data_IF_706114660635
#
_entry.id   IF_706114660635
#
_cell.length_a   1.000
_cell.length_b   1.000
_cell.length_c   1.000
_cell.angle_alpha   90.00
_cell.angle_beta   90.00
_cell.angle_gamma   90.00
#
_symmetry.space_group_name_H-M   'P 1'
#
loop_
_entity.id
_entity.type
_entity.pdbx_description
1 polymer ?
#
# COMPACT_ATOMS: atom_id res chain seq x y z
N UNK A 1 -7.57 6.94 -2.75
CA UNK A 1 -8.04 5.93 -3.57
C UNK A 1 -7.08 5.32 -4.92
N UNK A 2 -6.60 4.73 -4.53
CA UNK A 2 -5.71 3.92 -5.50
C UNK A 2 -6.03 2.25 -5.42
N UNK A 3 -5.27 1.73 -4.40
CA UNK A 3 -5.13 0.05 -4.48
C UNK A 3 -6.14 -0.83 -3.78
N UNK A 4 -7.13 -0.18 -2.80
CA UNK A 4 -8.29 -1.04 -2.48
C UNK A 4 -8.83 -1.37 -3.74
N UNK A 5 -9.42 0.13 -4.75
CA UNK A 5 -10.25 -0.11 -5.61
C UNK A 5 -9.82 -0.19 -7.16
N UNK A 6 -8.78 -1.09 -6.82
CA UNK A 6 -8.08 -1.55 -8.35
C UNK A 6 -8.12 -3.69 -7.75
N UNK A 7 -8.23 -3.91 -9.24
CA UNK A 7 -8.31 -5.38 -9.22
C UNK A 7 -6.69 -5.50 -9.17
N UNK A 8 -5.72 -5.02 -10.25
CA UNK A 8 -4.46 -4.99 -10.70
C UNK A 8 -3.51 -3.99 -9.83
N UNK A 9 -3.28 -4.85 -8.81
CA UNK A 9 -2.57 -3.86 -7.62
C UNK A 9 -1.24 -4.24 -7.45
N UNK A 10 -0.79 -5.41 -8.40
CA UNK A 10 0.44 -5.66 -8.95
C UNK A 10 0.89 -5.12 -9.75
N UNK A 11 0.20 -4.78 -10.38
CA UNK A 11 0.75 -4.28 -11.95
C UNK A 11 0.77 -2.42 -11.68
N UNK A 12 -0.05 -1.54 -10.57
CA UNK A 12 -0.06 -0.54 -10.07
C UNK A 12 1.50 -0.03 -9.33
N UNK A 13 1.67 -1.72 -8.28
CA UNK A 13 3.32 -1.60 -7.77
C UNK A 13 4.22 -1.40 -8.52
N UNK A 14 4.24 -2.76 -9.63
CA UNK A 14 4.94 -2.71 -10.97
C UNK A 14 5.48 -1.39 -11.43
N UNK A 15 4.34 -0.73 -12.06
CA UNK A 15 4.37 0.36 -12.82
C UNK A 15 4.90 1.55 -12.08
N UNK A 16 4.86 2.18 -10.48
CA UNK A 16 5.08 2.87 -9.76
C UNK A 16 6.68 2.62 -9.51
N UNK A 17 7.16 1.43 -9.62
CA UNK A 17 8.40 0.77 -9.32
C UNK A 17 9.33 1.55 -10.96
N UNK A 18 8.59 1.21 -11.88
CA UNK A 18 9.30 1.44 -13.46
C UNK A 18 9.35 2.83 -13.66
N UNK A 19 8.68 3.71 -13.31
CA UNK A 19 8.66 5.23 -13.37
C UNK A 19 9.69 5.72 -12.62
N UNK A 20 9.77 5.28 -10.88
CA UNK A 20 10.64 5.85 -10.09
C UNK A 20 11.92 5.84 -10.62
N UNK A 21 12.92 7.02 -9.61
CA UNK A 21 14.36 6.78 -9.83
C UNK A 21 15.01 5.83 -8.88
N UNK A 22 15.97 5.30 -8.88
CA UNK A 22 16.69 4.61 -8.39
C UNK A 22 17.16 5.15 -6.68
N UNK A 23 16.76 4.33 -5.96
CA UNK A 23 16.81 5.17 -3.99
C UNK A 23 15.34 5.86 -3.93
N UNK A 24 14.84 5.96 -5.09
CA UNK A 24 13.24 6.99 -4.77
C UNK A 24 12.52 6.06 -4.03
N UNK A 25 11.34 6.77 -3.06
CA UNK A 25 10.66 6.16 -2.17
C UNK A 25 9.15 6.34 -2.74
N UNK A 26 8.13 5.27 -2.60
CA UNK A 26 6.75 5.47 -2.39
C UNK A 26 6.12 5.83 -1.02
N UNK A 27 4.97 6.52 -0.72
CA UNK A 27 4.42 6.73 0.39
C UNK A 27 2.90 6.19 -0.19
N UNK A 28 2.22 5.00 0.27
CA UNK A 28 1.25 4.11 0.66
C UNK A 28 0.28 4.60 1.51
N UNK A 29 -0.90 4.88 1.79
CA UNK A 29 -1.91 5.54 2.72
C UNK A 29 -2.97 4.23 1.90
N UNK A 30 -3.55 3.55 2.70
CA UNK A 30 -4.37 2.73 2.79
C UNK A 30 -5.29 2.53 4.10
N UNK A 31 -6.60 1.55 3.86
CA UNK A 31 -7.42 1.79 4.89
C UNK A 31 -6.89 0.24 6.07
N UNK A 32 -7.38 0.61 7.67
CA UNK A 32 -7.34 0.16 8.10
C UNK A 32 -8.61 -1.12 8.06
N UNK A 33 -8.41 -2.27 7.92
CA UNK A 33 -9.14 -3.54 7.70
C UNK A 33 -10.24 -3.87 9.17
N UNK A 34 -9.34 -3.50 10.39
CA UNK A 34 -10.13 -3.79 11.58
C UNK A 34 -11.85 -3.37 12.01
N UNK A 35 -11.31 -1.90 12.09
CA UNK A 35 -12.28 -0.85 12.12
C UNK A 35 -13.08 -0.23 10.38
N UNK A 36 -14.06 -0.84 10.26
CA UNK A 36 -14.96 -0.44 8.93
C UNK A 36 -15.98 0.38 9.11
N UNK A 37 -16.05 1.02 10.62
CA UNK A 37 -17.50 1.88 10.72
C UNK A 37 -17.49 3.03 9.48
N UNK A 38 -16.09 3.32 9.19
CA UNK A 38 -16.33 4.61 8.23
C UNK A 38 -15.42 4.25 6.95
N UNK A 39 -15.49 4.51 5.47
CA UNK A 39 -14.92 3.77 4.44
C UNK A 39 -15.71 3.24 3.65
N UNK A 40 -14.76 1.89 2.89
CA UNK A 40 -15.04 1.31 1.83
C UNK A 40 -15.24 -0.18 2.63
N UNK A 41 -16.24 -0.96 1.92
CA UNK A 41 -16.59 -1.88 2.44
C UNK A 41 -15.39 -2.78 2.89
N UNK A 42 -15.24 -4.06 3.95
CA UNK A 42 -14.12 -4.47 4.46
C UNK A 42 -13.72 -5.31 3.31
N UNK A 43 -14.49 -5.99 2.85
CA UNK A 43 -13.64 -6.91 1.93
C UNK A 43 -13.01 -6.23 0.92
N UNK A 44 -13.06 -5.15 0.56
CA UNK A 44 -12.37 -4.38 -0.64
C UNK A 44 -11.03 -3.59 0.25
N UNK A 45 -10.96 -3.58 1.72
CA UNK A 45 -9.81 -3.30 1.91
C UNK A 45 -8.95 -4.54 2.04
N UNK A 46 -7.48 -3.68 2.09
CA UNK A 46 -6.34 -4.38 2.01
C UNK A 46 -5.48 -4.47 3.63
N UNK A 47 -5.49 -5.84 4.10
CA UNK A 47 -4.36 -5.78 5.15
C UNK A 47 -3.33 -5.36 5.13
N UNK A 48 -2.18 -4.75 6.22
CA UNK A 48 -1.09 -4.21 5.99
C UNK A 48 0.05 -5.36 5.73
N UNK A 49 -0.16 -6.69 5.81
CA UNK A 49 0.69 -7.47 5.86
C UNK A 49 0.68 -8.12 4.33
N UNK A 50 -1.01 -8.33 3.62
CA UNK A 50 -0.97 -8.23 2.56
C UNK A 50 -0.53 -7.68 1.85
N UNK A 51 -0.48 -6.11 1.79
CA UNK A 51 0.77 -5.08 1.13
C UNK A 51 2.07 -5.08 1.01
N UNK A 52 2.46 -5.41 2.56
CA UNK A 52 4.08 -5.85 2.27
C UNK A 52 4.14 -6.87 1.51
N UNK A 53 3.88 -7.85 1.68
CA UNK A 53 3.85 -8.95 0.85
C UNK A 53 3.82 -9.03 -0.45
N UNK A 54 2.73 -8.21 -1.43
CA UNK A 54 2.84 -7.69 -2.76
C UNK A 54 3.94 -6.74 -2.87
N UNK A 55 4.19 -5.87 -1.92
CA UNK A 55 5.62 -5.01 -2.15
C UNK A 55 6.73 -5.83 -2.29
N UNK A 56 6.88 -6.62 -1.31
CA UNK A 56 8.02 -7.67 -1.77
C UNK A 56 8.20 -8.16 -3.06
N UNK A 57 7.09 -8.95 -3.05
CA UNK A 57 6.53 -9.68 -4.45
C UNK A 57 7.10 -8.80 -5.50
N UNK A 58 7.38 -7.42 -5.70
CA UNK A 58 7.37 -6.04 -6.71
C UNK A 58 8.70 -5.88 -6.46
N UNK A 59 9.76 -6.87 -5.62
CA UNK A 59 11.18 -6.41 -5.30
C UNK A 59 11.25 -4.97 -4.68
N UNK A 60 10.35 -4.47 -3.56
CA UNK A 60 10.28 -3.21 -3.06
C UNK A 60 10.91 -3.71 -1.85
N UNK A 61 11.71 -2.47 -0.97
CA UNK A 61 12.03 -2.95 -0.02
C UNK A 61 11.23 -1.75 1.18
N UNK A 62 10.71 -2.35 2.43
CA UNK A 62 10.79 -1.82 3.42
C UNK A 62 11.57 -1.06 3.89
N UNK A 63 10.94 0.93 3.86
CA UNK A 63 11.85 1.53 4.35
C UNK A 63 11.37 1.56 6.01
N UNK A 64 10.44 2.40 5.60
CA UNK A 64 9.36 2.74 7.12
C UNK A 64 7.36 2.14 7.24
N UNK A 65 6.94 2.16 8.48
CA UNK A 65 5.63 2.34 9.07
C UNK A 65 5.43 4.01 9.33
N UNK A 66 4.40 4.54 8.72
CA UNK A 66 3.94 5.29 9.89
C UNK A 66 2.37 5.18 9.99
N UNK A 67 2.19 6.55 11.37
CA UNK A 67 0.77 6.32 11.24
C UNK A 67 -0.06 7.14 10.93
N UNK A 68 -1.15 6.76 10.47
CA UNK A 68 -1.99 7.98 9.81
C UNK A 68 -3.32 8.02 9.96
N UNK A 69 -3.30 8.53 11.13
CA UNK A 69 -4.81 9.00 11.83
C UNK A 69 -5.32 7.37 12.29
N UNK A 70 -6.42 7.69 12.62
CA UNK A 70 -7.65 6.33 13.22
C UNK A 70 -7.69 5.23 12.16
N UNK A 71 -7.79 5.52 11.06
CA UNK A 71 -8.57 4.52 10.24
C UNK A 71 -7.65 3.85 8.88
N UNK A 72 -6.04 4.59 8.97
CA UNK A 72 -5.39 4.07 7.95
C UNK A 72 -3.32 3.70 8.39
N UNK A 73 -3.36 2.94 7.79
CA UNK A 73 -1.96 2.85 7.82
C UNK A 73 -1.26 3.20 7.00
N UNK A 74 0.32 3.44 7.36
CA UNK A 74 1.00 4.25 5.78
C UNK A 74 2.18 3.44 5.85
N UNK A 75 2.64 2.75 4.63
CA UNK A 75 4.16 2.20 4.25
C UNK A 75 4.55 3.18 3.49
N UNK A 76 6.22 3.05 4.09
CA UNK A 76 7.01 3.95 3.09
C UNK A 76 8.12 2.90 2.16
N UNK A 77 7.96 2.58 0.88
CA UNK A 77 8.46 1.66 0.14
C UNK A 77 9.95 2.51 -0.47
N UNK A 78 11.04 1.67 -0.99
CA UNK A 78 12.58 2.19 -1.62
C UNK A 78 12.53 1.35 -2.74
N UNK A 79 13.11 1.82 -3.87
CA UNK A 79 13.04 1.05 -5.10
C UNK A 79 14.99 0.96 -4.73
#
# INVERSE_FOLDING_TARGET
DILFQNKGKDKILEEAKRILKKGGRVLIIEWNKEDASIGPEKELRIFKETLVNLARKNSWTMDNEIEVGNFHYGLILKK
#
